data_IF_632529221606
#
_entry.id   IF_632529221606
#
_cell.length_a   1.000
_cell.length_b   1.000
_cell.length_c   1.000
_cell.angle_alpha   90.00
_cell.angle_beta   90.00
_cell.angle_gamma   90.00
#
_symmetry.space_group_name_H-M   'P 1'
#
loop_
_entity.id
_entity.type
_entity.pdbx_description
1 polymer ?
#
# COMPACT_ATOMS: atom_id res chain seq x y z
N UNK A 1 -7.56 26.55 6.90
CA UNK A 1 -8.27 25.67 5.46
C UNK A 1 -6.97 24.66 4.96
N UNK A 2 -6.56 23.88 5.69
CA UNK A 2 -5.40 23.15 5.47
C UNK A 2 -4.87 21.77 6.05
N UNK A 3 -6.09 20.78 5.86
CA UNK A 3 -6.16 19.11 6.31
C UNK A 3 -6.75 17.95 5.25
N UNK A 4 -7.59 18.49 4.81
CA UNK A 4 -8.39 18.00 3.98
C UNK A 4 -7.66 17.89 2.45
N UNK A 5 -6.82 18.52 2.04
CA UNK A 5 -6.02 18.91 0.67
C UNK A 5 -4.96 17.91 0.43
N UNK A 6 -3.97 17.96 1.30
CA UNK A 6 -2.99 16.76 1.13
C UNK A 6 -3.34 15.14 0.57
N UNK A 7 -4.48 14.96 1.98
CA UNK A 7 -5.36 13.27 1.46
C UNK A 7 -5.58 13.02 0.74
N UNK A 8 -6.57 13.78 0.03
CA UNK A 8 -7.34 13.73 -0.70
C UNK A 8 -6.10 14.02 -2.01
N UNK A 9 -6.02 15.03 -2.31
CA UNK A 9 -4.31 15.31 -3.40
C UNK A 9 -3.84 13.56 -3.97
N UNK A 10 -3.25 13.03 -3.04
CA UNK A 10 -2.39 11.89 -3.11
C UNK A 10 -3.34 10.66 -3.88
N UNK A 11 -5.15 10.54 -3.20
CA UNK A 11 -5.60 9.50 -3.68
C UNK A 11 -6.12 10.35 -5.09
N UNK A 12 -6.53 11.34 -5.62
CA UNK A 12 -6.90 11.90 -6.89
C UNK A 12 -6.36 11.85 -8.10
N UNK A 13 -5.19 12.16 -7.82
CA UNK A 13 -3.66 11.95 -8.75
C UNK A 13 -3.11 10.69 -8.76
N UNK A 14 -3.38 9.16 -7.78
CA UNK A 14 -3.08 7.67 -8.23
C UNK A 14 -3.92 7.21 -8.80
N UNK A 15 -5.58 7.51 -8.52
CA UNK A 15 -6.29 6.91 -9.16
C UNK A 15 -6.12 7.44 -11.08
N UNK A 16 -5.78 8.76 -11.31
CA UNK A 16 -6.16 8.96 -12.81
C UNK A 16 -5.46 8.71 -13.91
N UNK A 17 -3.74 7.60 -13.15
CA UNK A 17 -2.74 7.84 -14.05
C UNK A 17 -2.54 6.36 -14.07
N UNK A 18 -3.02 5.13 -13.55
CA UNK A 18 -2.96 3.57 -13.32
C UNK A 18 -4.03 3.23 -14.50
N UNK A 19 -3.99 3.43 -15.82
CA UNK A 19 -4.78 2.64 -17.20
C UNK A 19 -4.88 0.96 -16.72
N UNK A 20 -5.81 0.50 -17.36
CA UNK A 20 -6.57 -0.79 -16.31
C UNK A 20 -5.02 -1.80 -17.40
N UNK A 21 -4.60 -2.72 -16.47
CA UNK A 21 -3.70 -3.80 -16.94
C UNK A 21 -4.55 -4.85 -17.15
N UNK A 22 -4.64 -5.14 -18.43
CA UNK A 22 -5.72 -6.59 -18.83
C UNK A 22 -4.29 -7.56 -18.83
N UNK A 23 -4.48 -8.55 -17.65
CA UNK A 23 -4.08 -9.84 -17.08
C UNK A 23 -4.91 -10.56 -18.42
N UNK A 24 -4.67 -11.12 -18.78
CA UNK A 24 -5.29 -12.60 -19.68
C UNK A 24 -5.47 -13.42 -18.80
N UNK A 25 -6.71 -13.97 -18.26
CA UNK A 25 -6.99 -14.70 -17.80
C UNK A 25 -6.80 -16.49 -19.04
N UNK A 26 -5.99 -17.18 -18.33
CA UNK A 26 -5.87 -18.65 -19.18
C UNK A 26 -7.29 -19.46 -18.41
N UNK A 27 -8.15 -19.46 -19.43
CA UNK A 27 -9.43 -21.02 -19.61
C UNK A 27 -8.92 -22.08 -19.50
N UNK A 28 -8.98 -22.74 -18.11
CA UNK A 28 -9.15 -24.14 -18.30
C UNK A 28 -10.74 -24.66 -18.68
N UNK A 29 -10.68 -25.07 -19.50
CA UNK A 29 -11.76 -25.94 -19.84
C UNK A 29 -11.43 -27.79 -19.76
N UNK A 30 -12.30 -28.49 -19.22
CA UNK A 30 -12.18 -29.56 -18.97
C UNK A 30 -11.47 -30.60 -17.92
N UNK A 31 -12.08 -31.62 -17.22
CA UNK A 31 -13.27 -32.60 -17.96
C UNK A 31 -13.50 -33.66 -16.69
N UNK A 32 -14.48 -34.39 -16.12
CA UNK A 32 -14.81 -35.43 -15.08
C UNK A 32 -14.86 -35.18 -13.77
N UNK A 33 -16.28 -35.67 -12.89
CA UNK A 33 -17.15 -36.05 -13.25
C UNK A 33 -18.29 -36.76 -12.47
N UNK A 34 -19.34 -36.60 -12.36
CA UNK A 34 -20.49 -37.73 -12.18
C UNK A 34 -20.69 -37.43 -10.56
N UNK A 35 -22.21 -37.44 -10.31
CA UNK A 35 -22.56 -37.54 -9.09
C UNK A 35 -24.39 -36.52 -8.65
N UNK A 36 -25.38 -37.46 -9.13
CA UNK A 36 -26.56 -36.85 -8.76
C UNK A 36 -27.09 -35.95 -7.47
N UNK A 37 -28.73 -36.16 -7.76
CA UNK A 37 -29.48 -34.99 -6.80
C UNK A 37 -30.27 -36.11 -5.56
N UNK A 38 -30.23 -35.12 -4.68
CA UNK A 38 -31.15 -35.41 -2.93
C UNK A 38 -31.53 -34.36 -2.97
N UNK A 39 -32.97 -34.12 -3.37
CA UNK A 39 -34.39 -33.47 -2.13
C UNK A 39 -34.37 -33.83 -1.02
N UNK A 40 -34.63 -32.88 -0.23
CA UNK A 40 -35.52 -33.08 0.66
C UNK A 40 -35.96 -31.83 2.01
N UNK A 41 -36.85 -30.97 1.37
CA UNK A 41 -38.20 -30.49 2.19
C UNK A 41 -37.82 -29.57 3.59
N UNK A 42 -38.01 -28.46 3.53
CA UNK A 42 -38.65 -27.38 4.32
C UNK A 42 -38.76 -27.75 5.96
N UNK A 43 -38.54 -26.56 6.66
CA UNK A 43 -39.66 -26.32 7.77
C UNK A 43 -39.62 -25.00 7.87
N UNK A 44 -40.83 -24.12 7.83
CA UNK A 44 -41.01 -23.08 8.12
C UNK A 44 -41.11 -22.90 9.68
N UNK A 45 -40.51 -21.48 10.49
CA UNK A 45 -41.32 -21.45 11.88
C UNK A 45 -40.66 -19.86 11.69
N UNK A 46 -41.72 -18.84 12.16
CA UNK A 46 -41.25 -17.42 12.74
C UNK A 46 -40.91 -16.82 14.49
N UNK A 47 -39.86 -15.95 13.65
CA UNK A 47 -40.18 -14.92 15.55
C UNK A 47 -40.08 -15.54 16.70
N UNK A 48 -39.04 -15.18 17.44
CA UNK A 48 -38.55 -14.99 19.39
C UNK A 48 -37.54 -14.27 19.03
N UNK A 49 -37.21 -12.77 19.05
CA UNK A 49 -35.97 -12.06 19.09
C UNK A 49 -35.81 -11.20 20.59
N UNK A 50 -35.37 -11.67 21.76
CA UNK A 50 -34.78 -10.65 22.88
C UNK A 50 -33.85 -9.80 22.11
N UNK A 51 -33.75 -8.49 22.50
CA UNK A 51 -32.47 -7.17 22.49
C UNK A 51 -31.90 -7.59 23.62
N UNK A 52 -30.47 -8.09 22.47
CA UNK A 52 -29.26 -7.96 23.14
C UNK A 52 -28.46 -6.46 23.07
N UNK A 53 -28.72 -5.34 23.76
CA UNK A 53 -27.74 -4.22 23.89
C UNK A 53 -26.72 -4.77 23.72
N UNK A 54 -25.49 -4.13 23.13
CA UNK A 54 -24.32 -4.40 23.09
C UNK A 54 -23.03 -4.45 23.88
N UNK A 55 -21.84 -4.87 23.75
CA UNK A 55 -20.67 -3.35 23.70
C UNK A 55 -20.54 -2.86 22.66
N UNK A 56 -20.89 -1.93 22.05
CA UNK A 56 -20.54 -1.21 21.05
C UNK A 56 -19.11 -1.27 21.19
N UNK A 57 -18.30 -2.00 20.59
CA UNK A 57 -16.82 -2.73 20.27
C UNK A 57 -16.82 -0.93 19.69
N UNK A 58 -16.31 -0.33 21.08
CA UNK A 58 -15.50 1.18 20.41
C UNK A 58 -14.17 0.59 19.39
N UNK A 59 -14.20 0.74 18.16
CA UNK A 59 -13.38 0.85 17.43
C UNK A 59 -11.96 1.72 17.84
N UNK A 60 -10.85 1.44 18.42
CA UNK A 60 -10.33 2.37 19.17
C UNK A 60 -10.22 3.22 17.62
N UNK A 61 -10.00 4.24 17.99
CA UNK A 61 -10.14 5.98 17.81
C UNK A 61 -8.85 5.59 16.55
N UNK A 62 -9.12 6.49 15.38
CA UNK A 62 -7.97 5.52 14.37
C UNK A 62 -6.62 5.74 14.84
N UNK A 63 -5.78 5.51 15.51
CA UNK A 63 -4.51 5.88 15.78
C UNK A 63 -3.53 5.93 14.29
N UNK A 64 -3.58 7.19 14.43
CA UNK A 64 -2.84 8.07 13.07
C UNK A 64 -1.67 7.59 12.61
N UNK A 65 -1.92 6.76 11.58
CA UNK A 65 -1.13 5.45 10.84
C UNK A 65 0.53 5.51 11.07
N UNK A 66 0.27 7.66 10.79
CA UNK A 66 2.02 8.02 11.09
C UNK A 66 1.87 8.25 12.27
N UNK A 67 2.65 8.71 12.40
CA UNK A 67 3.14 9.56 13.66
C UNK A 67 3.24 11.43 12.80
N UNK A 68 3.29 12.13 13.60
CA UNK A 68 3.14 13.36 13.22
C UNK A 68 5.18 14.06 12.53
N UNK A 69 5.91 13.33 13.23
CA UNK A 69 7.24 12.94 12.76
C UNK A 69 7.23 12.52 11.17
N UNK A 70 6.68 11.13 11.03
CA UNK A 70 6.38 10.71 9.54
C UNK A 70 6.00 11.61 8.84
N UNK A 71 4.63 11.99 9.37
CA UNK A 71 3.88 13.00 8.17
C UNK A 71 4.96 14.56 7.82
N UNK A 72 5.66 14.82 8.56
CA UNK A 72 6.70 15.81 8.43
C UNK A 72 8.13 15.34 7.52
N UNK A 73 8.79 14.30 7.39
CA UNK A 73 9.71 13.68 7.18
C UNK A 73 9.19 13.69 5.82
N UNK A 74 8.48 12.50 5.67
CA UNK A 74 7.35 12.13 3.70
C UNK A 74 7.23 13.29 3.16
N UNK A 75 6.53 14.96 3.72
CA UNK A 75 6.16 15.96 3.53
C UNK A 75 7.23 16.83 2.85
N UNK A 76 8.24 16.82 3.46
CA UNK A 76 9.72 17.41 3.20
C UNK A 76 10.25 16.51 2.22
N UNK A 77 10.36 14.90 1.85
CA UNK A 77 10.41 14.45 1.04
C UNK A 77 9.90 14.43 -0.52
N UNK A 78 8.34 14.93 0.20
CA UNK A 78 7.85 14.68 -1.45
C UNK A 78 7.44 16.30 -1.92
N UNK A 79 7.91 17.63 -1.09
CA UNK A 79 8.26 18.85 -1.26
C UNK A 79 9.34 18.57 -2.58
N UNK A 80 10.41 17.59 -1.81
CA UNK A 80 12.16 17.88 -2.66
C UNK A 80 11.92 17.32 -3.66
N UNK A 81 11.16 16.34 -3.92
CA UNK A 81 10.70 15.43 -5.24
C UNK A 81 9.91 16.55 -6.46
N UNK A 82 9.05 17.24 -5.85
CA UNK A 82 8.26 18.37 -6.87
C UNK A 82 9.37 19.40 -7.12
N UNK A 83 10.16 19.84 -6.30
CA UNK A 83 11.00 21.11 -6.92
C UNK A 83 11.75 20.22 -8.01
N UNK A 84 12.38 18.80 -7.57
CA UNK A 84 13.29 18.39 -8.56
C UNK A 84 13.00 17.85 -9.39
N UNK A 85 11.91 17.72 -9.52
CA UNK A 85 10.75 17.28 -10.68
C UNK A 85 10.39 18.11 -11.99
N UNK A 86 9.68 19.44 -10.63
CA UNK A 86 9.76 21.05 -12.12
C UNK A 86 10.87 21.29 -12.33
N UNK A 87 11.82 21.30 -12.03
CA UNK A 87 13.41 21.58 -12.58
C UNK A 87 13.47 20.75 -13.39
N UNK A 88 13.47 19.25 -13.24
CA UNK A 88 13.68 18.11 -14.36
C UNK A 88 12.51 18.40 -15.96
N UNK A 89 11.63 18.80 -15.48
CA UNK A 89 10.98 19.45 -16.84
C UNK A 89 11.37 20.84 -17.70
N UNK A 90 11.57 21.43 -16.64
CA UNK A 90 11.92 22.98 -17.24
C UNK A 90 13.25 22.81 -17.95
N UNK A 91 14.33 21.64 -17.77
CA UNK A 91 15.84 21.66 -18.38
C UNK A 91 15.51 19.94 -19.30
N UNK A 92 14.46 19.71 -19.28
CA UNK A 92 14.29 18.64 -20.13
C UNK A 92 15.21 17.11 -19.19
N UNK A 93 15.63 16.85 -18.52
CA UNK A 93 16.20 15.68 -18.25
C UNK A 93 15.20 14.88 -17.87
N UNK A 94 15.26 14.02 -18.76
CA UNK A 94 14.37 12.64 -18.77
C UNK A 94 14.73 11.70 -18.07
N UNK A 95 15.62 11.79 -17.65
CA UNK A 95 16.11 10.77 -16.51
C UNK A 95 16.13 11.14 -15.08
N UNK A 96 16.02 12.27 -14.96
CA UNK A 96 15.86 12.91 -13.10
C UNK A 96 13.87 13.30 -13.03
N UNK A 97 13.50 12.82 -14.20
CA UNK A 97 11.93 12.89 -14.07
C UNK A 97 11.43 11.68 -13.76
N UNK A 98 12.13 10.83 -14.21
CA UNK A 98 12.07 9.05 -14.13
C UNK A 98 12.08 8.85 -13.06
N UNK A 99 13.39 9.49 -12.27
CA UNK A 99 14.02 8.90 -10.91
C UNK A 99 12.90 9.82 -9.79
N UNK A 100 12.25 10.85 -10.07
CA UNK A 100 11.26 11.33 -9.33
C UNK A 100 9.74 10.45 -8.86
N UNK A 101 9.41 10.29 -10.90
CA UNK A 101 8.31 9.33 -10.45
C UNK A 101 8.76 7.81 -9.52
N UNK A 102 9.75 7.43 -10.09
CA UNK A 102 10.31 5.98 -9.76
C UNK A 102 10.21 6.02 -7.87
N UNK A 103 10.48 7.48 -7.20
CA UNK A 103 10.69 7.31 -5.94
C UNK A 103 9.45 7.77 -5.32
N UNK A 104 8.39 8.55 -6.54
CA UNK A 104 7.18 8.87 -5.75
C UNK A 104 6.28 7.34 -5.93
N UNK A 105 6.10 6.60 -6.91
CA UNK A 105 5.49 5.16 -6.62
C UNK A 105 6.07 4.34 -6.08
N UNK A 106 7.50 4.29 -5.33
CA UNK A 106 8.06 3.17 -4.17
C UNK A 106 7.27 3.93 -3.27
N UNK A 107 7.29 5.34 -2.88
CA UNK A 107 6.86 5.61 -1.70
C UNK A 107 5.44 5.07 -1.13
N UNK A 108 4.69 5.11 -2.36
CA UNK A 108 3.38 4.97 -2.18
C UNK A 108 3.29 3.54 -1.73
N UNK A 109 3.94 2.41 -2.55
CA UNK A 109 4.47 1.14 -2.67
C UNK A 109 5.09 0.79 -1.23
N UNK A 110 5.40 1.42 -0.31
CA UNK A 110 5.85 1.69 0.81
C UNK A 110 4.97 1.62 1.82
N UNK A 111 4.19 3.05 1.92
CA UNK A 111 2.85 2.94 2.16
C UNK A 111 1.99 1.82 2.16
N UNK A 112 1.18 1.37 1.88
CA UNK A 112 0.54 0.43 1.18
C UNK A 112 1.22 -1.41 1.78
N UNK A 113 2.06 -1.22 1.72
CA UNK A 113 2.63 -2.96 2.47
C UNK A 113 3.45 -2.22 3.80
N UNK A 114 3.56 -1.46 4.36
CA UNK A 114 3.39 -0.40 5.68
C UNK A 114 2.12 -1.11 6.48
N UNK A 115 1.15 -0.64 5.94
CA UNK A 115 -0.47 -0.39 6.20
C UNK A 115 -0.80 -2.06 6.44
N UNK A 116 -0.53 -2.47 5.40
CA UNK A 116 -0.91 -4.36 5.22
C UNK A 116 -0.25 -5.14 6.19
N UNK A 117 1.17 -4.67 6.28
CA UNK A 117 1.93 -5.69 7.10
C UNK A 117 1.58 -5.45 8.83
N UNK A 118 1.22 -4.45 9.13
CA UNK A 118 0.97 -3.85 10.55
C UNK A 118 -0.58 -4.13 10.75
N UNK A 119 -1.50 -4.40 10.24
CA UNK A 119 -2.87 -4.36 10.07
C UNK A 119 -2.92 -6.23 9.83
N UNK A 120 -2.11 -6.99 9.88
CA UNK A 120 -1.78 -8.59 9.98
C UNK A 120 -1.37 -8.94 10.88
N UNK A 121 -1.95 -10.29 11.43
CA UNK A 121 -1.10 -11.22 12.62
C UNK A 121 0.17 -11.49 12.57
N UNK A 122 0.94 -11.17 13.02
CA UNK A 122 2.48 -11.16 13.29
C UNK A 122 3.04 -10.79 11.91
N UNK A 123 2.46 -9.58 10.85
CA UNK A 123 3.12 -9.32 10.07
C UNK A 123 3.10 -10.44 8.94
N UNK A 124 2.18 -11.48 9.29
CA UNK A 124 2.49 -12.86 7.99
C UNK A 124 2.09 -12.81 6.89
N UNK A 125 2.59 -12.83 5.44
CA UNK A 125 2.60 -12.68 4.05
C UNK A 125 1.38 -13.72 4.51
N UNK A 126 1.13 -14.79 4.29
CA UNK A 126 -0.11 -15.49 4.13
C UNK A 126 -1.23 -15.62 5.47
N UNK A 127 -2.53 -16.26 4.81
CA UNK A 127 -2.98 -16.46 5.63
C UNK A 127 -4.36 -15.53 5.48
N UNK A 128 -6.02 -15.78 6.06
CA UNK A 128 -6.80 -14.99 6.14
C UNK A 128 -6.96 -13.49 6.75
N UNK A 129 -6.49 -13.38 7.32
CA UNK A 129 -5.62 -11.84 7.28
C UNK A 129 -3.87 -11.68 7.02
N UNK A 130 -3.50 -12.09 6.07
CA UNK A 130 -2.13 -12.12 5.69
C UNK A 130 -1.78 -10.65 4.73
N UNK A 131 -0.80 -10.47 4.80
CA UNK A 131 -0.69 -9.25 4.01
C UNK A 131 -1.32 -9.07 2.18
N UNK A 132 -0.89 -10.46 2.43
CA UNK A 132 -1.27 -10.44 0.77
C UNK A 132 -2.74 -10.41 0.06
N UNK A 133 -3.36 -11.03 1.07
CA UNK A 133 -5.20 -10.38 0.94
C UNK A 133 -5.63 -9.43 1.22
N UNK A 134 -4.99 -8.92 2.22
CA UNK A 134 -5.04 -7.18 2.24
C UNK A 134 -4.90 -6.01 0.56
N UNK A 135 -3.63 -6.71 0.13
CA UNK A 135 -2.83 -6.15 -0.91
C UNK A 135 -4.26 -6.30 -1.71
N UNK A 136 -4.97 -7.69 -2.24
CA UNK A 136 -5.43 -8.15 -3.06
C UNK A 136 -4.39 -9.04 -4.08
N UNK A 137 -3.24 -9.53 -3.34
CA UNK A 137 -1.75 -9.80 -4.09
C UNK A 137 -2.09 -11.20 -3.58
N UNK A 138 -0.93 -11.87 -4.72
CA UNK A 138 -0.52 -13.28 -4.25
C UNK A 138 0.39 -13.28 -3.74
N UNK A 139 1.14 -14.39 -2.77
CA UNK A 139 2.50 -14.62 -2.05
C UNK A 139 3.85 -13.77 -2.79
N UNK A 140 3.33 -14.30 -3.96
CA UNK A 140 4.65 -13.84 -4.91
C UNK A 140 4.58 -12.66 -5.48
N UNK A 141 3.40 -11.89 -5.57
CA UNK A 141 2.96 -10.26 -5.82
C UNK A 141 3.41 -9.52 -4.37
N UNK A 142 3.46 -9.45 -3.45
CA UNK A 142 3.93 -9.25 -2.11
C UNK A 142 5.71 -9.18 -2.16
N UNK A 143 6.37 -10.34 -2.47
CA UNK A 143 7.58 -10.39 -2.72
C UNK A 143 8.35 -9.91 -3.78
N UNK A 144 7.53 -9.47 -4.89
CA UNK A 144 7.81 -8.60 -5.86
C UNK A 144 7.93 -7.36 -5.35
N UNK A 145 6.77 -6.79 -4.92
CA UNK A 145 6.79 -5.13 -4.13
C UNK A 145 7.69 -4.82 -3.23
N UNK A 146 7.84 -5.68 -2.35
CA UNK A 146 8.99 -5.65 -1.73
C UNK A 146 10.26 -5.68 -1.88
N UNK A 147 10.61 -6.48 -3.30
CA UNK A 147 11.69 -6.17 -4.02
C UNK A 147 11.90 -4.99 -4.98
N UNK A 148 10.49 -4.31 -5.04
CA UNK A 148 10.35 -3.34 -6.34
C UNK A 148 11.23 -1.98 -4.76
N UNK A 149 10.62 -2.49 -3.72
CA UNK A 149 10.81 -0.92 -2.54
C UNK A 149 12.11 -1.37 -2.13
N UNK A 150 12.94 -2.65 -2.45
CA UNK A 150 14.00 -2.70 -1.97
C UNK A 150 14.21 -3.13 -0.62
N UNK A 151 13.21 -3.54 0.19
CA UNK A 151 12.95 -4.04 1.91
C UNK A 151 12.80 -5.68 1.37
N UNK A 152 12.73 -6.08 2.84
CA UNK A 152 12.98 -7.54 3.21
C UNK A 152 11.94 -7.33 4.14
N UNK A 153 11.01 -8.42 4.29
CA UNK A 153 9.71 -8.79 5.04
C UNK A 153 10.14 -8.14 6.57
N UNK A 154 11.52 -8.44 7.25
CA UNK A 154 11.64 -8.38 8.42
C UNK A 154 11.57 -6.67 8.84
N UNK A 155 11.98 -6.44 7.90
CA UNK A 155 11.73 -4.44 7.88
C UNK A 155 10.69 -4.13 7.85
N UNK A 156 9.89 -4.92 7.95
CA UNK A 156 8.23 -4.50 8.19
C UNK A 156 7.38 -5.26 8.86
N UNK A 157 7.90 -5.79 9.78
CA UNK A 157 7.41 -6.69 10.77
C UNK A 157 7.72 -6.17 11.99
N UNK A 158 8.52 -5.56 12.24
CA UNK A 158 9.35 -5.02 12.83
C UNK A 158 9.91 -3.86 12.89
N UNK A 159 9.08 -3.04 12.34
CA UNK A 159 10.00 -1.67 11.62
C UNK A 159 10.91 -1.14 12.45
N UNK A 160 12.34 -0.79 12.64
CA UNK A 160 12.80 -0.03 12.95
C UNK A 160 12.60 1.58 12.89
N UNK A 161 11.89 2.22 13.87
CA UNK A 161 11.77 3.78 13.70
C UNK A 161 10.78 3.88 12.57
N UNK A 162 11.46 5.25 12.27
CA UNK A 162 10.25 6.21 11.42
C UNK A 162 10.64 5.67 10.18
N UNK A 163 9.73 6.38 9.13
CA UNK A 163 9.52 6.20 8.08
C UNK A 163 10.90 6.42 7.22
N UNK A 164 11.61 7.67 7.66
CA UNK A 164 12.93 7.80 6.84
C UNK A 164 13.88 6.57 7.20
N UNK A 165 14.01 5.70 8.42
CA UNK A 165 14.82 4.98 8.89
C UNK A 165 14.59 3.90 7.68
N UNK A 166 13.39 3.61 7.18
CA UNK A 166 13.00 2.71 6.34
C UNK A 166 12.90 3.03 5.17
N UNK A 167 12.87 4.30 4.59
CA UNK A 167 13.66 4.49 3.06
C UNK A 167 15.12 4.47 2.85
N UNK A 168 15.78 4.73 4.12
CA UNK A 168 17.35 4.82 4.28
C UNK A 168 17.84 3.31 4.35
N UNK A 169 16.91 2.12 4.66
CA UNK A 169 17.36 0.85 4.83
C UNK A 169 17.01 0.24 3.48
N UNK A 170 16.75 0.96 2.66
CA UNK A 170 15.67 0.16 1.29
C UNK A 170 17.24 0.81 0.36
N UNK A 171 17.31 -1.14 -0.39
CA UNK A 171 18.43 -0.56 -1.51
C UNK A 171 18.05 -0.44 -2.46
N UNK A 172 17.00 0.53 -2.80
CA UNK A 172 16.13 1.28 -3.81
C UNK A 172 16.05 2.65 -3.80
N UNK A 173 15.14 2.53 -2.71
CA UNK A 173 14.56 4.34 -2.35
C UNK A 173 15.61 5.11 -1.66
N UNK A 174 16.22 4.34 -0.86
CA UNK A 174 17.45 5.39 -0.08
C UNK A 174 18.43 5.88 -1.22
N UNK A 175 18.93 5.26 -2.57
CA UNK A 175 19.71 6.02 -3.26
C UNK A 175 18.94 7.13 -4.16
N UNK A 176 17.59 6.70 -4.38
CA UNK A 176 17.37 7.32 -4.88
C UNK A 176 16.82 8.96 -4.38
N UNK A 177 16.42 8.99 -3.04
CA UNK A 177 15.90 9.82 -1.85
C UNK A 177 17.10 10.62 -1.67
N UNK A 178 18.52 10.01 -1.38
CA UNK A 178 19.77 10.85 -1.37
C UNK A 178 20.25 11.65 -2.39
N UNK A 179 19.79 11.09 -3.90
CA UNK A 179 19.76 11.96 -4.95
C UNK A 179 19.49 12.98 -5.30
N UNK A 180 17.98 12.86 -5.39
CA UNK A 180 16.90 13.88 -5.43
C UNK A 180 17.39 15.06 -3.93
N UNK A 181 17.68 14.64 -3.23
CA UNK A 181 17.60 15.48 -1.77
C UNK A 181 18.63 16.41 -1.93
N UNK A 182 20.05 15.70 -2.70
CA UNK A 182 21.40 16.38 -3.28
C UNK A 182 20.92 17.40 -4.53
N UNK A 183 20.18 16.61 -5.20
CA UNK A 183 20.32 18.05 -6.19
C UNK A 183 19.18 18.88 -5.73
N UNK A 184 17.81 18.92 -5.29
CA UNK A 184 17.07 19.66 -4.56
C UNK A 184 17.88 20.75 -3.55
N UNK A 185 19.19 20.49 -3.01
CA UNK A 185 19.79 21.43 -2.21
C UNK A 185 20.78 22.26 -3.04
N UNK A 186 21.05 21.69 -4.52
CA UNK A 186 21.66 22.97 -5.27
C UNK A 186 20.84 23.46 -6.35
N UNK A 187 19.34 23.34 -6.30
CA UNK A 187 18.31 24.26 -7.18
C UNK A 187 17.98 25.17 -6.52
#
# INVERSE_FOLDING_TARGET
MSETFTNRFLEKRLIARAGPIRIAIADPRRENGSGGPGESTQHARHHDQPPHDGPSHNTPDGGRFWTDEDRQAVGKLVENIRRVEQHAFETGDRPLIADAHSLLRGLVQLYDLLTAFRNSPDGRIKGPQGVAKKLGLTRNGVYCRLEMVGLDPEDLRNPPGDVRDLVARSRILGPLADRLQNIAGSI
#
